data_IF_865350596511
#
_entry.id   IF_865350596511
#
_cell.length_a   1.000
_cell.length_b   1.000
_cell.length_c   1.000
_cell.angle_alpha   90.00
_cell.angle_beta   90.00
_cell.angle_gamma   90.00
#
_symmetry.space_group_name_H-M   'P 1'
#
loop_
_entity.id
_entity.type
_entity.pdbx_description
1 polymer ?
#
# COMPACT_ATOMS: atom_id res chain seq x y z
N UNK A 1 -31.76 11.03 0.41
CA UNK A 1 -31.19 10.31 1.53
C UNK A 1 -31.13 8.22 1.31
N UNK A 2 -30.20 7.98 0.82
CA UNK A 2 -30.35 6.17 0.83
C UNK A 2 -29.05 6.22 -0.35
N UNK A 3 -28.66 5.11 -0.16
CA UNK A 3 -26.94 4.39 -0.74
C UNK A 3 -25.88 4.81 -0.17
N UNK A 4 -25.50 4.88 0.86
CA UNK A 4 -24.21 4.81 1.83
C UNK A 4 -23.89 3.65 2.23
N UNK A 5 -24.97 2.61 2.50
CA UNK A 5 -24.89 1.32 3.57
C UNK A 5 -23.72 0.02 2.23
N UNK A 6 -24.67 0.32 0.88
CA UNK A 6 -24.12 -0.90 0.20
C UNK A 6 -22.21 -1.08 -0.09
N UNK A 7 -21.77 -0.63 -0.02
CA UNK A 7 -20.27 -0.13 -0.42
C UNK A 7 -19.55 -0.70 1.36
N UNK A 8 -20.16 -0.16 2.58
CA UNK A 8 -19.72 -0.63 3.59
C UNK A 8 -19.62 -1.98 4.35
N UNK A 9 -20.42 -2.62 3.38
CA UNK A 9 -20.10 -4.11 3.90
C UNK A 9 -19.30 -4.86 3.22
N UNK A 10 -18.80 -4.46 1.58
CA UNK A 10 -17.81 -4.73 0.81
C UNK A 10 -16.64 -4.80 1.64
N UNK A 11 -16.30 -3.13 2.25
CA UNK A 11 -14.86 -2.54 2.89
C UNK A 11 -14.77 -4.09 4.04
N UNK A 12 -15.72 -3.97 4.91
CA UNK A 12 -15.30 -4.52 6.09
C UNK A 12 -14.54 -6.06 5.77
N UNK A 13 -15.42 -6.87 4.35
CA UNK A 13 -14.92 -8.37 3.55
C UNK A 13 -13.50 -7.95 2.91
N UNK A 14 -13.12 -7.23 2.34
CA UNK A 14 -11.50 -6.94 1.88
C UNK A 14 -10.57 -6.26 3.04
N UNK A 15 -10.82 -5.83 4.05
CA UNK A 15 -9.98 -5.76 4.78
C UNK A 15 -9.85 -6.96 5.44
N UNK A 16 -11.07 -7.91 6.11
CA UNK A 16 -10.68 -9.11 6.32
C UNK A 16 -10.11 -10.32 5.60
N UNK A 17 -10.18 -9.90 4.23
CA UNK A 17 -9.57 -10.96 3.67
C UNK A 17 -7.98 -10.62 3.54
N UNK A 18 -7.43 -9.30 3.45
CA UNK A 18 -5.99 -8.97 3.75
C UNK A 18 -5.32 -9.38 4.75
N UNK A 19 -5.92 -9.61 5.88
CA UNK A 19 -5.73 -10.13 6.90
C UNK A 19 -5.88 -11.81 7.17
N UNK A 20 -6.70 -12.12 6.98
CA UNK A 20 -6.25 -13.55 6.39
C UNK A 20 -5.09 -14.24 5.28
N UNK A 21 -4.79 -15.24 5.49
CA UNK A 21 -3.55 -16.21 5.02
C UNK A 21 -3.88 -16.13 3.51
N UNK A 22 -5.29 -16.83 3.58
CA UNK A 22 -5.14 -17.10 1.56
C UNK A 22 -5.65 -15.36 1.34
N UNK A 23 -6.25 -15.05 1.35
CA UNK A 23 -6.91 -13.92 0.97
C UNK A 23 -5.91 -12.78 0.84
N UNK A 24 -4.60 -12.93 1.32
CA UNK A 24 -3.34 -11.99 1.52
C UNK A 24 -2.61 -12.41 0.37
N UNK A 25 -2.61 -13.47 -0.09
CA UNK A 25 -2.03 -14.40 -1.42
C UNK A 25 -2.79 -14.30 -2.30
N UNK A 26 -3.77 -14.14 -2.61
CA UNK A 26 -4.79 -13.72 -4.12
C UNK A 26 -4.66 -12.51 -4.01
N UNK A 27 -4.78 -11.43 -3.11
CA UNK A 27 -4.32 -9.80 -3.36
C UNK A 27 -3.02 -9.36 -3.35
N UNK A 28 -1.99 -10.26 -3.16
CA UNK A 28 -0.39 -9.76 -3.75
C UNK A 28 -0.59 -10.71 -4.96
N UNK A 29 -1.28 -11.74 -5.48
CA UNK A 29 -1.10 -12.07 -6.85
C UNK A 29 -1.60 -11.06 -8.26
N UNK A 30 -3.25 -10.85 -7.33
CA UNK A 30 -3.90 -9.55 -8.16
C UNK A 30 -3.35 -8.71 -8.33
N UNK A 31 -2.07 -7.94 -7.35
CA UNK A 31 -1.31 -6.81 -7.94
C UNK A 31 -0.18 -6.91 -8.41
N UNK A 32 0.56 -8.19 -8.51
CA UNK A 32 1.75 -8.37 -9.41
C UNK A 32 1.10 -8.92 -10.56
N UNK A 33 0.10 -9.82 -10.58
CA UNK A 33 -0.69 -10.04 -12.04
C UNK A 33 -0.67 -8.63 -13.09
N UNK A 34 0.28 -8.80 -14.41
CA UNK A 34 -0.27 -8.08 -15.66
C UNK A 34 -1.78 -8.48 -16.64
N UNK A 35 -2.22 -9.32 -15.94
CA UNK A 35 -4.02 -9.56 -16.93
C UNK A 35 -5.02 -8.69 -16.17
N UNK A 36 -4.59 -8.23 -14.92
CA UNK A 36 -5.87 -7.53 -14.37
C UNK A 36 -5.47 -6.01 -14.16
N UNK A 37 -7.12 -5.87 -14.99
CA UNK A 37 -6.85 -4.18 -15.45
C UNK A 37 -6.21 -3.51 -13.98
N UNK A 38 -5.50 -2.30 -14.29
CA UNK A 38 -5.73 -0.87 -13.42
C UNK A 38 -6.59 -0.64 -12.56
N UNK A 39 -8.05 -0.36 -13.81
CA UNK A 39 -8.94 0.06 -12.86
C UNK A 39 -9.64 -0.90 -11.82
N UNK A 40 -9.35 -2.15 -12.20
CA UNK A 40 -10.07 -3.30 -10.52
C UNK A 40 -8.97 -3.20 -9.54
N UNK A 41 -7.47 -3.32 -9.95
CA UNK A 41 -6.70 -2.35 -8.88
C UNK A 41 -6.79 -1.52 -7.88
N UNK A 42 -7.12 -0.27 -8.46
CA UNK A 42 -7.75 0.84 -8.31
C UNK A 42 -8.21 0.78 -7.38
N UNK A 43 -9.17 0.53 -7.96
CA UNK A 43 -10.70 -0.14 -6.10
C UNK A 43 -10.03 -0.96 -5.24
N UNK A 44 -9.13 -1.64 -5.32
CA UNK A 44 -8.78 -2.49 -4.33
C UNK A 44 -8.03 -2.03 -3.71
N UNK A 45 -7.00 -0.94 -4.42
CA UNK A 45 -6.13 0.29 -3.11
C UNK A 45 -7.30 1.08 -2.52
N UNK A 46 -7.98 2.10 -2.84
CA UNK A 46 -8.69 2.49 -2.80
C UNK A 46 -9.71 2.25 -1.26
N UNK A 47 -9.53 0.92 -1.62
CA UNK A 47 -10.26 0.11 -0.06
C UNK A 47 -9.79 0.18 1.12
N UNK A 48 -8.14 0.30 0.41
CA UNK A 48 -7.03 0.57 2.01
C UNK A 48 -6.49 1.59 2.35
N UNK A 49 -7.22 2.85 1.59
CA UNK A 49 -6.98 4.64 1.81
C UNK A 49 -7.62 4.79 3.09
N UNK A 50 -8.29 4.33 3.61
CA UNK A 50 -8.48 4.66 5.24
C UNK A 50 -7.83 3.94 6.16
N UNK A 51 -7.19 2.87 6.33
CA UNK A 51 -6.72 2.04 6.81
C UNK A 51 -5.25 1.48 6.98
N UNK A 52 -4.19 2.63 6.44
CA UNK A 52 -3.16 1.82 6.09
C UNK A 52 -1.82 1.25 7.35
N UNK A 53 -2.75 2.33 8.55
CA UNK A 53 -1.80 2.01 9.74
C UNK A 53 -1.90 0.47 10.38
N UNK A 54 -3.54 -0.21 10.26
CA UNK A 54 -3.52 -1.58 11.07
C UNK A 54 -3.10 -2.39 9.52
N UNK A 55 -3.43 -2.17 8.33
CA UNK A 55 -2.85 -3.10 7.14
C UNK A 55 -1.32 -3.38 7.22
N UNK A 56 -0.54 -2.44 7.79
CA UNK A 56 0.70 -2.77 7.72
C UNK A 56 1.52 -3.31 9.10
N UNK A 57 1.00 -3.13 9.82
CA UNK A 57 0.66 -3.50 11.29
C UNK A 57 0.31 -4.99 11.37
N UNK A 58 0.26 -5.65 10.34
CA UNK A 58 -0.70 -7.18 10.33
C UNK A 58 0.12 -8.29 9.53
N UNK A 59 0.79 -9.04 10.14
CA UNK A 59 1.46 -9.92 9.74
C UNK A 59 1.37 -10.23 8.40
N UNK A 60 -0.12 -10.22 7.47
CA UNK A 60 -0.16 -10.87 6.22
C UNK A 60 -0.16 -9.41 5.59
N UNK A 61 -1.47 -8.29 6.17
CA UNK A 61 -1.27 -7.05 5.29
C UNK A 61 0.12 -6.60 5.51
N UNK A 62 1.17 -6.24 5.71
CA UNK A 62 2.20 -5.88 5.48
C UNK A 62 2.85 -6.48 3.99
N UNK A 63 2.62 -7.71 3.64
CA UNK A 63 3.00 -8.39 2.43
C UNK A 63 2.13 -7.32 1.13
N UNK A 64 0.84 -7.94 1.69
CA UNK A 64 0.14 -7.33 0.47
C UNK A 64 0.58 -5.26 0.26
N UNK A 65 0.51 -4.55 1.27
CA UNK A 65 0.95 -3.61 1.11
C UNK A 65 2.58 -3.47 0.77
N UNK A 66 3.08 -4.18 0.47
CA UNK A 66 4.30 -4.39 -0.15
C UNK A 66 4.26 -4.47 -1.75
N UNK A 67 3.26 -5.31 -1.75
CA UNK A 67 2.76 -6.04 -3.25
C UNK A 67 2.29 -4.60 -4.13
N UNK A 68 1.47 -3.63 -3.50
CA UNK A 68 0.53 -2.68 -3.94
C UNK A 68 2.11 -1.13 -3.95
N UNK A 69 2.91 -1.24 -3.02
CA UNK A 69 4.11 -0.46 -3.07
C UNK A 69 4.90 -0.70 -4.60
N UNK A 70 5.13 -1.69 -4.40
CA UNK A 70 5.89 -2.15 -5.74
C UNK A 70 5.02 -2.11 -7.20
N UNK A 71 3.66 -1.88 -7.10
CA UNK A 71 2.87 -2.31 -7.57
C UNK A 71 3.39 -0.54 -8.94
N UNK A 72 2.85 -1.12 -10.30
CA UNK A 72 3.39 0.26 -11.52
C UNK A 72 2.32 0.96 -11.39
N UNK A 73 1.42 1.37 -10.86
CA UNK A 73 0.20 1.93 -10.47
C UNK A 73 0.78 2.84 -9.17
N UNK A 74 1.73 2.74 -8.29
CA UNK A 74 1.96 3.23 -7.36
C UNK A 74 2.77 4.60 -8.04
N UNK A 75 3.05 5.65 -8.78
CA UNK A 75 4.06 6.68 -9.24
C UNK A 75 4.63 7.35 -7.79
N UNK A 76 5.82 7.72 -8.45
CA UNK A 76 6.65 8.63 -7.20
C UNK A 76 5.78 9.66 -6.58
N UNK A 77 5.31 10.36 -7.01
CA UNK A 77 3.36 10.99 -6.65
C UNK A 77 2.46 10.52 -5.25
N UNK A 78 1.83 9.17 -5.97
CA UNK A 78 1.24 8.99 -4.72
C UNK A 78 1.91 7.91 -3.83
N UNK A 79 2.97 7.36 -4.42
CA UNK A 79 3.92 7.06 -3.09
C UNK A 79 3.77 8.23 -1.71
N UNK A 80 4.57 9.33 -2.54
CA UNK A 80 4.83 10.54 -1.30
C UNK A 80 3.70 10.96 -0.70
N UNK A 81 2.20 10.99 -1.47
CA UNK A 81 0.98 11.36 -0.79
C UNK A 81 0.73 10.29 0.08
N UNK A 82 0.51 8.83 0.47
CA UNK A 82 1.11 7.78 1.22
C UNK A 82 2.32 7.88 2.27
N UNK A 83 3.17 8.33 1.62
CA UNK A 83 4.44 8.06 2.96
C UNK A 83 3.89 10.03 3.82
N UNK A 84 2.93 11.03 3.25
CA UNK A 84 2.60 11.95 4.05
C UNK A 84 1.51 11.72 5.20
N UNK A 85 0.64 10.47 4.72
CA UNK A 85 -0.91 9.61 5.63
C UNK A 85 0.10 8.81 6.68
N UNK A 86 1.26 8.25 6.22
CA UNK A 86 1.49 7.18 7.14
C UNK A 86 2.93 8.07 8.42
N UNK A 87 3.78 8.89 8.03
CA UNK A 87 4.47 9.63 8.56
C UNK A 87 4.08 10.10 10.02
N UNK A 88 2.50 10.42 10.46
CA UNK A 88 2.26 10.54 11.76
C UNK A 88 1.69 9.38 12.25
N UNK A 89 1.94 8.08 11.68
CA UNK A 89 0.88 6.91 11.96
C UNK A 89 2.56 6.61 13.14
N UNK A 90 2.18 6.17 14.66
CA UNK A 90 3.08 5.73 15.28
C UNK A 90 2.63 4.27 15.60
N UNK A 91 3.70 3.02 15.58
CA UNK A 91 2.87 1.50 15.62
C UNK A 91 4.34 1.10 15.87
N UNK A 92 4.32 -0.02 16.88
CA UNK A 92 5.48 -0.40 17.66
C UNK A 92 5.24 -2.16 16.75
N UNK A 93 4.51 -2.08 15.80
CA UNK A 93 4.54 -3.60 15.18
C UNK A 93 5.60 -3.57 14.67
N UNK A 94 6.60 -4.87 14.41
CA UNK A 94 8.06 -5.34 14.02
C UNK A 94 6.84 -5.15 12.63
N UNK A 95 6.67 -5.02 12.03
CA UNK A 95 6.11 -5.10 10.77
C UNK A 95 5.68 -4.07 9.90
N UNK A 96 5.57 -2.90 10.61
CA UNK A 96 5.61 -1.34 10.43
C UNK A 96 7.11 -0.94 10.46
N UNK A 97 7.82 -1.61 11.29
CA UNK A 97 9.00 -1.19 11.44
C UNK A 97 9.62 -1.40 9.82
N UNK A 98 9.78 -2.58 9.58
CA UNK A 98 10.19 -3.29 8.70
C UNK A 98 9.91 -2.42 6.93
N UNK A 99 8.23 -2.14 7.00
CA UNK A 99 7.64 -1.64 5.95
C UNK A 99 8.11 0.28 5.64
N UNK A 100 8.41 0.36 7.07
CA UNK A 100 8.94 1.70 7.14
C UNK A 100 10.15 2.30 6.57
N UNK A 101 11.15 1.32 7.37
CA UNK A 101 12.02 0.58 6.56
C UNK A 101 12.57 1.34 4.70
N UNK A 102 11.72 0.21 4.33
CA UNK A 102 11.69 -0.42 2.61
C UNK A 102 11.23 0.94 2.02
N UNK A 103 9.91 1.49 2.92
CA UNK A 103 10.08 2.83 2.12
C UNK A 103 10.83 4.13 2.21
N UNK A 104 11.83 3.62 2.90
CA UNK A 104 12.91 4.84 3.67
C UNK A 104 12.07 5.83 4.42
N UNK A 105 11.53 5.89 5.19
CA UNK A 105 10.83 6.76 5.98
C UNK A 105 12.00 7.85 6.73
N UNK A 106 12.64 7.73 6.73
CA UNK A 106 13.90 8.20 7.53
C UNK A 106 14.69 9.41 6.76
N UNK A 107 14.67 9.19 5.08
CA UNK A 107 15.09 10.13 4.21
C UNK A 107 14.04 10.53 3.87
N UNK A 108 12.88 10.09 3.68
CA UNK A 108 11.52 11.02 3.40
C UNK A 108 11.28 12.14 4.82
N UNK A 109 11.33 12.15 5.82
CA UNK A 109 11.53 13.23 7.13
C UNK A 109 12.64 14.09 6.79
N UNK A 110 13.41 13.61 6.48
CA UNK A 110 15.06 14.70 6.48
C UNK A 110 14.83 15.17 4.93
N UNK A 111 14.87 14.29 3.62
CA UNK A 111 15.28 15.27 2.77
C UNK A 111 14.39 14.64 1.67
N UNK A 112 12.95 15.44 1.70
CA UNK A 112 11.71 14.92 0.47
C UNK A 112 12.14 14.88 -1.16
N UNK A 113 13.31 15.65 -0.98
CA UNK A 113 13.43 15.88 -2.20
C UNK A 113 14.53 14.39 -3.07
N UNK A 114 15.41 14.03 -2.03
CA UNK A 114 16.42 13.21 -2.38
C UNK A 114 15.81 11.86 -2.33
N UNK A 115 14.67 12.11 -1.59
CA UNK A 115 13.52 10.98 -2.01
C UNK A 115 12.97 10.53 -2.86
N UNK A 116 12.25 11.31 -3.46
CA UNK A 116 11.31 11.87 -4.40
C UNK A 116 12.87 11.14 -5.44
N UNK A 117 14.09 11.25 -5.91
CA UNK A 117 14.72 11.39 -6.88
C UNK A 117 15.51 9.93 -6.90
N UNK A 118 15.36 9.28 -5.43
CA UNK A 118 15.98 7.65 -5.22
C UNK A 118 14.65 7.00 -5.57
N UNK A 119 13.22 7.44 -5.71
CA UNK A 119 12.48 6.55 -5.79
C UNK A 119 11.96 6.59 -7.85
N UNK A 120 12.22 7.58 -7.81
CA UNK A 120 12.13 7.61 -9.72
C UNK A 120 13.49 6.98 -10.14
N UNK A 121 14.57 6.68 -9.70
CA UNK A 121 15.57 6.19 -9.69
C UNK A 121 15.02 4.43 -10.10
N UNK A 122 14.68 4.29 -8.74
CA UNK A 122 14.15 2.80 -8.29
C UNK A 122 12.85 2.56 -9.49
N UNK A 123 12.27 3.06 -9.86
CA UNK A 123 11.54 2.75 -10.92
C UNK A 123 11.75 2.75 -12.46
N UNK A 124 13.28 3.47 -12.79
CA UNK A 124 13.66 3.04 -14.28
C UNK A 124 14.61 1.99 -14.17
N UNK A 125 15.38 1.42 -13.13
CA UNK A 125 15.93 0.40 -12.87
C UNK A 125 15.15 -0.87 -12.80
N UNK A 126 13.94 -0.81 -12.93
CA UNK A 126 12.63 -2.28 -12.84
C UNK A 126 12.43 -2.32 -14.79
N UNK A 127 13.36 -1.42 -15.43
CA UNK A 127 12.52 -1.57 -16.71
C UNK A 127 14.17 -2.46 -17.53
N UNK A 128 14.76 -2.64 -17.49
CA UNK A 128 16.02 -3.16 -18.18
C UNK A 128 16.01 -4.28 -17.33
#
# INVERSE_FOLDING_TARGET
>A
LKNNASWRVSFHSSYFQAKNKCGSHVLQAAFRSSTLEDNVKEKLISSFEDDWGSLISDVYGSHVFESIWECSLFTVKRRQDLMKKLVPIQSDSKFWKFAMLRCDMYLFRKDRKAWVEKMKKSVKGAKQ
#
